data_IF_328859942016
#
_entry.id   IF_328859942016
#
_cell.length_a   1.000
_cell.length_b   1.000
_cell.length_c   1.000
_cell.angle_alpha   90.00
_cell.angle_beta   90.00
_cell.angle_gamma   90.00
#
_symmetry.space_group_name_H-M   'P 1'
#
loop_
_entity.id
_entity.type
_entity.pdbx_description
1 polymer ?
#
# COMPACT_ATOMS: atom_id res chain seq x y z
N UNK A 1 25.62 23.58 -37.01
CA UNK A 1 25.37 23.79 -35.44
C UNK A 1 25.73 22.36 -34.72
N UNK A 2 26.85 21.68 -33.85
CA UNK A 2 26.43 20.50 -33.48
C UNK A 2 25.53 20.47 -32.47
N UNK A 3 24.40 20.01 -32.15
CA UNK A 3 23.77 20.11 -31.20
C UNK A 3 24.42 19.78 -29.64
N UNK A 4 24.59 20.70 -28.92
CA UNK A 4 24.53 19.64 -27.40
C UNK A 4 24.31 18.63 -26.80
N UNK A 5 24.94 17.51 -26.58
CA UNK A 5 24.38 16.27 -26.45
C UNK A 5 23.27 16.31 -25.66
N UNK A 6 23.78 17.12 -24.29
CA UNK A 6 22.84 17.57 -22.80
C UNK A 6 21.79 18.11 -23.24
N UNK A 7 21.49 19.02 -24.14
CA UNK A 7 20.44 19.77 -24.49
C UNK A 7 19.43 18.85 -25.01
N UNK A 8 20.29 18.07 -25.99
CA UNK A 8 19.08 16.82 -27.05
C UNK A 8 18.48 16.37 -25.87
N UNK A 9 19.49 15.76 -24.73
CA UNK A 9 18.49 14.69 -23.62
C UNK A 9 17.60 15.64 -23.04
N UNK A 10 18.16 16.56 -22.70
CA UNK A 10 16.84 17.36 -21.90
C UNK A 10 15.52 17.43 -22.03
N UNK A 11 15.87 17.83 -23.70
CA UNK A 11 14.54 18.00 -24.30
C UNK A 11 13.64 17.15 -24.38
N UNK A 12 14.57 15.57 -25.04
CA UNK A 12 13.75 14.35 -25.40
C UNK A 12 12.94 14.17 -23.90
N UNK A 13 13.64 14.16 -22.49
CA UNK A 13 13.43 13.90 -21.27
C UNK A 13 12.06 14.75 -20.88
N UNK A 14 12.30 15.80 -20.94
CA UNK A 14 11.37 16.74 -20.95
C UNK A 14 10.03 16.70 -21.69
N UNK A 15 9.72 16.37 -22.97
CA UNK A 15 9.10 15.91 -23.69
C UNK A 15 8.02 14.91 -22.96
N UNK A 16 9.23 13.40 -22.77
CA UNK A 16 8.33 12.48 -22.54
C UNK A 16 7.61 12.07 -20.99
N UNK A 17 8.31 13.35 -20.04
CA UNK A 17 7.74 14.35 -18.94
C UNK A 17 6.28 14.67 -19.12
N UNK A 18 6.25 15.43 -20.23
CA UNK A 18 5.05 16.18 -20.76
C UNK A 18 3.77 15.29 -21.43
N UNK A 19 4.63 14.05 -22.13
CA UNK A 19 3.24 13.15 -22.78
C UNK A 19 3.14 11.99 -21.73
N UNK A 20 4.15 11.88 -20.49
CA UNK A 20 3.51 10.85 -18.94
C UNK A 20 2.55 11.82 -18.73
N UNK A 21 2.47 12.71 -18.13
CA UNK A 21 1.19 13.68 -17.63
C UNK A 21 0.39 14.14 -18.04
N UNK A 22 0.55 14.43 -19.65
CA UNK A 22 -0.84 14.37 -20.77
C UNK A 22 -1.50 12.86 -20.61
N UNK A 23 -0.58 12.08 -20.98
CA UNK A 23 -1.47 10.77 -20.59
C UNK A 23 -1.90 10.32 -19.07
N UNK A 24 -1.50 10.52 -18.11
CA UNK A 24 -1.98 10.51 -16.66
C UNK A 24 -3.53 11.35 -16.82
N UNK A 25 -3.53 11.82 -17.32
CA UNK A 25 -4.85 12.90 -17.25
C UNK A 25 -6.32 12.01 -17.52
N UNK A 26 -6.32 11.18 -18.25
CA UNK A 26 -7.15 10.16 -18.53
C UNK A 26 -7.01 9.10 -18.16
N UNK A 27 -8.57 9.01 -16.83
CA UNK A 27 -8.04 7.78 -16.30
C UNK A 27 -8.50 6.29 -17.39
N UNK A 28 -9.32 6.35 -18.10
CA UNK A 28 -9.70 5.33 -18.79
C UNK A 28 -8.50 4.99 -19.69
N UNK A 29 -7.44 5.91 -20.11
CA UNK A 29 -6.53 5.62 -20.97
C UNK A 29 -5.34 4.81 -20.00
N UNK A 30 -5.38 5.15 -18.94
CA UNK A 30 -4.43 4.62 -18.13
C UNK A 30 -4.48 3.11 -17.57
N UNK A 31 -6.51 2.97 -17.04
CA UNK A 31 -6.90 1.74 -16.85
C UNK A 31 -6.29 0.68 -18.28
N UNK A 32 -6.64 1.03 -18.91
CA UNK A 32 -6.98 0.33 -20.43
C UNK A 32 -5.69 0.05 -21.07
N UNK A 33 -4.36 1.00 -21.08
CA UNK A 33 -3.24 1.09 -21.78
C UNK A 33 -2.60 0.26 -20.76
N UNK A 34 -2.41 1.47 -19.58
CA UNK A 34 -1.01 1.11 -18.63
C UNK A 34 -1.52 0.11 -17.73
N UNK A 35 -2.50 0.12 -16.53
CA UNK A 35 -2.53 -0.51 -15.48
C UNK A 35 -3.20 -1.99 -15.96
N UNK A 36 -4.03 -1.95 -16.92
CA UNK A 36 -4.70 -3.68 -17.36
C UNK A 36 -3.56 -4.19 -18.53
N UNK A 37 -2.74 -3.41 -18.93
CA UNK A 37 -1.71 -4.10 -20.25
C UNK A 37 -0.70 -4.39 -20.09
N UNK A 38 0.24 -3.21 -19.93
CA UNK A 38 1.47 -2.91 -20.07
C UNK A 38 1.73 -3.07 -18.32
N UNK A 39 1.04 -3.14 -17.54
CA UNK A 39 1.56 -3.12 -15.81
C UNK A 39 1.66 -4.72 -15.50
N UNK A 40 0.75 -5.08 -15.51
CA UNK A 40 0.36 -6.36 -14.86
C UNK A 40 1.50 -7.71 -15.52
N UNK A 41 2.20 -7.54 -17.56
CA UNK A 41 3.33 -8.22 -17.80
C UNK A 41 4.61 -7.36 -17.41
N UNK A 42 4.67 -6.34 -17.21
CA UNK A 42 6.06 -5.57 -16.98
C UNK A 42 6.47 -6.05 -14.88
N UNK A 43 5.39 -6.28 -14.54
CA UNK A 43 5.07 -6.61 -12.96
C UNK A 43 5.50 -7.85 -12.79
N UNK A 44 4.53 -8.84 -13.52
CA UNK A 44 5.01 -9.79 -13.29
C UNK A 44 6.59 -10.71 -14.30
N UNK A 45 6.78 -9.78 -14.89
CA UNK A 45 8.87 -9.69 -15.51
C UNK A 45 9.21 -9.54 -13.88
N UNK A 46 9.36 -8.21 -12.82
CA UNK A 46 10.15 -8.34 -12.17
C UNK A 46 9.85 -9.22 -11.40
N UNK A 47 8.44 -9.65 -10.57
CA UNK A 47 8.53 -11.29 -9.44
C UNK A 47 8.95 -12.32 -9.99
N UNK A 48 9.11 -12.27 -11.37
CA UNK A 48 9.30 -13.77 -12.06
C UNK A 48 11.00 -13.64 -11.89
N UNK A 49 11.25 -12.18 -11.81
CA UNK A 49 12.95 -11.86 -11.48
C UNK A 49 13.22 -12.29 -10.24
N UNK A 50 12.84 -11.40 -9.38
CA UNK A 50 13.05 -11.38 -8.20
C UNK A 50 12.54 -12.54 -7.14
N UNK A 51 10.82 -12.72 -7.62
CA UNK A 51 10.21 -13.40 -6.52
C UNK A 51 11.02 -14.78 -5.91
N UNK A 52 11.89 -15.55 -6.69
CA UNK A 52 12.27 -16.66 -6.59
C UNK A 52 13.34 -16.55 -5.28
N UNK A 53 14.00 -15.14 -5.17
CA UNK A 53 14.97 -15.04 -3.97
C UNK A 53 14.27 -14.86 -2.68
N UNK A 54 14.71 -15.03 -1.78
CA UNK A 54 14.37 -15.91 -0.29
C UNK A 54 14.56 -14.33 0.38
N UNK A 55 14.98 -13.12 -0.32
CA UNK A 55 14.86 -12.40 0.73
C UNK A 55 15.14 -10.66 -0.35
N UNK A 56 14.52 -9.83 0.08
CA UNK A 56 13.89 -8.50 -0.49
C UNK A 56 15.32 -7.97 -1.50
N UNK A 57 15.46 -8.19 -2.58
CA UNK A 57 16.22 -7.29 -3.47
C UNK A 57 16.02 -5.69 -2.95
N UNK A 58 14.90 -5.74 -2.89
CA UNK A 58 14.32 -4.42 -2.99
C UNK A 58 14.63 -3.29 -2.00
N UNK A 59 15.35 -4.10 -0.46
CA UNK A 59 15.79 -3.42 0.85
C UNK A 59 16.96 -3.30 0.42
N UNK A 60 18.07 -4.01 -0.09
CA UNK A 60 19.42 -3.86 -0.51
C UNK A 60 19.72 -2.94 -1.68
N UNK A 61 18.82 -2.37 -2.45
CA UNK A 61 18.86 -1.43 -3.39
C UNK A 61 18.29 -0.11 -2.46
N UNK A 62 17.45 0.18 -1.89
CA UNK A 62 17.15 0.88 -1.23
C UNK A 62 18.55 0.97 0.07
N UNK A 63 19.10 0.36 0.51
CA UNK A 63 20.30 0.30 1.84
C UNK A 63 21.49 0.75 0.50
N UNK A 64 21.76 0.68 -0.58
CA UNK A 64 22.80 0.36 -1.55
C UNK A 64 22.55 2.24 -1.87
N UNK A 65 21.88 2.75 -2.28
CA UNK A 65 21.18 4.34 -2.99
C UNK A 65 20.86 4.77 -1.49
N UNK A 66 20.51 4.99 -0.22
CA UNK A 66 20.76 5.35 1.26
C UNK A 66 22.04 5.41 1.27
N UNK A 67 23.20 4.39 1.24
CA UNK A 67 24.56 4.13 1.71
C UNK A 67 25.39 5.34 0.48
N UNK A 68 24.81 5.43 -0.69
CA UNK A 68 25.94 6.27 -1.73
C UNK A 68 24.87 7.69 -1.72
N UNK A 69 23.58 8.17 -1.15
CA UNK A 69 23.41 9.30 -0.68
C UNK A 69 24.33 9.56 0.45
N UNK A 70 24.53 9.11 1.57
CA UNK A 70 25.50 9.59 2.57
C UNK A 70 26.55 10.06 2.19
N UNK A 71 27.61 9.29 1.65
CA UNK A 71 29.08 9.10 1.07
C UNK A 71 28.69 10.59 -0.13
N UNK A 72 27.91 10.84 -0.81
CA UNK A 72 27.60 12.02 -1.99
C UNK A 72 27.56 13.20 -0.84
N UNK A 73 26.74 13.37 0.30
CA UNK A 73 26.59 14.43 1.73
C UNK A 73 28.14 14.72 1.94
N UNK A 74 28.41 13.52 2.87
CA UNK A 74 29.71 13.61 4.08
C UNK A 74 30.82 14.32 2.62
N UNK A 75 31.47 14.20 0.65
CA UNK A 75 31.99 14.75 0.38
C UNK A 75 31.60 15.77 -0.06
N UNK A 76 30.85 16.19 -0.05
CA UNK A 76 30.06 17.77 0.10
C UNK A 76 30.47 18.16 1.20
N UNK A 77 29.99 17.82 1.85
CA UNK A 77 30.48 18.57 3.38
C UNK A 77 32.09 18.44 4.02
N UNK A 78 32.83 17.80 3.51
CA UNK A 78 34.67 17.73 3.50
C UNK A 78 35.13 18.98 2.07
N UNK A 79 34.19 18.76 1.25
CA UNK A 79 34.89 19.37 0.16
C UNK A 79 34.61 21.01 0.79
N UNK A 80 33.07 21.39 1.36
CA UNK A 80 32.83 22.85 1.90
C UNK A 80 33.90 23.54 2.54
N UNK A 81 34.14 22.57 3.66
CA UNK A 81 35.34 22.42 4.85
C UNK A 81 37.03 22.80 4.14
N UNK A 82 37.02 21.78 3.71
CA UNK A 82 38.62 22.07 3.08
C UNK A 82 38.42 22.79 2.20
N UNK A 83 37.69 23.04 1.11
CA UNK A 83 38.03 24.40 0.27
C UNK A 83 37.40 25.84 0.34
N UNK A 84 37.27 25.65 1.29
CA UNK A 84 36.24 26.82 2.17
C UNK A 84 35.55 27.94 1.05
N UNK A 85 34.78 26.81 0.30
CA UNK A 85 34.03 27.48 -0.95
C UNK A 85 32.70 26.73 -1.10
N UNK A 86 31.91 27.48 -1.38
CA UNK A 86 30.36 26.50 -1.59
C UNK A 86 31.28 25.71 -2.82
N UNK A 87 30.42 24.50 -3.17
CA UNK A 87 30.63 24.07 -4.50
C UNK A 87 29.44 24.55 -5.32
N UNK A 88 29.92 25.03 -6.64
CA UNK A 88 29.37 25.91 -7.64
C UNK A 88 28.29 25.25 -7.98
N UNK A 89 27.05 24.83 -6.89
CA UNK A 89 25.57 24.11 -7.56
C UNK A 89 25.48 24.68 -9.09
N UNK A 90 25.71 25.64 -9.21
CA UNK A 90 24.98 26.40 -10.69
C UNK A 90 25.59 25.29 -11.52
N UNK A 91 26.98 25.11 -11.85
CA UNK A 91 27.39 24.25 -13.39
C UNK A 91 26.87 22.99 -13.07
N UNK A 92 25.99 21.97 -12.23
CA UNK A 92 25.72 20.88 -11.93
C UNK A 92 24.01 20.97 -11.49
N UNK A 93 23.56 22.40 -12.28
CA UNK A 93 21.47 22.61 -11.90
C UNK A 93 21.18 21.79 -13.44
N UNK A 94 21.83 21.80 -14.10
CA UNK A 94 21.65 20.67 -15.50
C UNK A 94 21.20 19.68 -15.24
N UNK A 95 22.60 19.02 -14.86
CA UNK A 95 22.63 17.22 -14.53
C UNK A 95 21.05 16.96 -13.69
N UNK A 96 21.01 17.84 -12.61
CA UNK A 96 20.13 17.51 -11.03
C UNK A 96 18.98 17.67 -12.40
N UNK A 97 18.14 18.43 -12.32
CA UNK A 97 17.65 18.46 -13.27
C UNK A 97 17.42 17.51 -14.26
N UNK A 98 18.53 16.89 -15.11
CA UNK A 98 17.73 16.00 -15.91
C UNK A 98 17.72 14.18 -14.85
N UNK A 99 18.31 14.25 -13.94
CA UNK A 99 18.64 13.45 -13.21
C UNK A 99 16.92 13.16 -12.14
N UNK A 100 16.44 14.45 -11.97
CA UNK A 100 14.90 14.64 -11.46
C UNK A 100 14.11 14.24 -12.65
N UNK A 101 13.71 14.27 -14.14
CA UNK A 101 12.84 13.80 -14.98
C UNK A 101 13.17 12.73 -15.40
N UNK A 102 14.23 11.98 -15.05
CA UNK A 102 14.81 10.32 -15.16
C UNK A 102 13.89 9.83 -14.23
N UNK A 103 14.31 10.21 -13.18
CA UNK A 103 13.47 9.68 -11.72
C UNK A 103 12.16 9.91 -11.82
N UNK A 104 11.38 10.72 -12.74
CA UNK A 104 10.37 10.91 -12.72
C UNK A 104 9.76 9.71 -13.59
N UNK A 105 10.06 9.69 -14.88
CA UNK A 105 10.05 9.33 -15.77
C UNK A 105 9.64 7.71 -15.50
N UNK A 106 11.20 6.88 -15.06
CA UNK A 106 11.01 6.14 -14.21
C UNK A 106 10.06 5.55 -13.44
N UNK A 107 9.59 6.36 -12.20
CA UNK A 107 8.83 5.95 -11.44
C UNK A 107 7.30 6.04 -12.00
N UNK A 108 6.83 6.96 -13.17
CA UNK A 108 5.59 7.11 -13.17
C UNK A 108 5.56 5.67 -14.39
N UNK A 109 6.58 4.89 -15.13
CA UNK A 109 6.71 3.89 -16.18
C UNK A 109 6.78 2.72 -15.14
N UNK A 110 7.36 2.81 -13.88
CA UNK A 110 7.16 1.44 -12.94
C UNK A 110 6.23 0.91 -12.69
N UNK A 111 5.49 2.44 -11.97
CA UNK A 111 4.66 2.27 -11.06
C UNK A 111 3.19 3.58 -11.01
N UNK A 112 3.59 4.88 -10.80
CA UNK A 112 3.15 5.46 -10.62
C UNK A 112 2.02 6.31 -11.60
N UNK A 113 2.02 5.96 -12.86
CA UNK A 113 0.70 5.53 -13.23
C UNK A 113 -0.31 4.92 -13.33
N UNK A 114 -0.49 3.93 -11.86
CA UNK A 114 -1.66 3.04 -11.45
C UNK A 114 -2.49 4.03 -10.50
N UNK A 115 -1.23 5.12 -10.14
CA UNK A 115 -2.72 6.32 -9.18
C UNK A 115 -3.62 7.06 -10.37
N UNK A 116 -3.36 6.85 -11.51
CA UNK A 116 -4.36 7.64 -12.64
C UNK A 116 -5.34 6.76 -12.79
N UNK A 117 -5.17 5.78 -12.33
CA UNK A 117 -6.31 4.37 -13.09
C UNK A 117 -7.30 4.67 -12.70
N UNK A 118 -8.56 4.11 -13.07
CA UNK A 118 -9.93 4.05 -12.68
C UNK A 118 -10.00 3.26 -11.82
N UNK A 119 -9.53 2.04 -11.56
CA UNK A 119 -9.68 1.19 -10.20
C UNK A 119 -10.64 0.62 -9.82
N UNK A 120 -10.64 -0.02 -8.33
CA UNK A 120 -11.32 -1.77 -8.39
C UNK A 120 -12.83 -1.19 -8.17
N UNK A 121 -13.54 0.18 -8.07
CA UNK A 121 -14.95 0.82 -7.67
C UNK A 121 -15.02 0.45 -9.42
N UNK A 122 -14.91 0.99 -10.18
CA UNK A 122 -14.90 0.90 -11.96
C UNK A 122 -14.77 -0.36 -12.48
N UNK A 123 -14.15 -1.65 -11.94
CA UNK A 123 -13.98 -2.51 -12.39
C UNK A 123 -15.11 -4.01 -11.96
N UNK A 124 -15.32 -3.15 -11.00
CA UNK A 124 -16.86 -4.02 -10.09
C UNK A 124 -17.90 -3.07 -10.07
N UNK A 125 -18.16 -2.02 -10.52
CA UNK A 125 -19.75 -0.77 -11.42
C UNK A 125 -19.95 -0.61 -9.66
N UNK A 126 -19.11 -0.20 -9.07
CA UNK A 126 -19.68 0.74 -7.71
C UNK A 126 -19.36 2.03 -7.69
N UNK A 127 -20.26 2.79 -7.38
CA UNK A 127 -20.50 4.21 -7.50
C UNK A 127 -18.88 4.51 -7.37
N UNK A 128 -19.05 6.07 -7.85
CA UNK A 128 -17.32 6.60 -8.11
C UNK A 128 -17.43 7.99 -6.48
N UNK A 129 -18.82 8.30 -6.63
CA UNK A 129 -18.28 9.27 -5.46
C UNK A 129 -18.92 8.55 -3.82
N UNK A 130 -18.21 8.59 -2.89
CA UNK A 130 -18.01 8.50 -1.58
C UNK A 130 -18.90 9.33 -1.01
N UNK A 131 -20.51 8.80 -0.61
CA UNK A 131 -21.28 9.15 0.36
C UNK A 131 -21.90 8.74 0.98
N UNK A 132 -21.96 8.03 2.05
CA UNK A 132 -22.60 7.19 3.01
C UNK A 132 -23.61 8.23 4.37
N UNK A 133 -24.14 7.62 4.38
CA UNK A 133 -25.20 8.55 6.07
C UNK A 133 -24.45 7.69 7.13
N UNK A 134 -24.70 8.65 8.33
CA UNK A 134 -24.34 8.59 9.73
C UNK A 134 -24.97 6.31 10.27
N UNK A 135 -26.54 6.74 9.19
CA UNK A 135 -27.00 5.40 9.23
C UNK A 135 -26.55 4.24 8.81
N UNK A 136 -26.20 4.34 7.49
CA UNK A 136 -25.25 3.44 6.87
C UNK A 136 -24.29 2.78 7.61
N UNK A 137 -23.38 3.36 8.16
CA UNK A 137 -21.92 3.24 8.71
C UNK A 137 -22.57 3.21 10.23
N UNK A 138 -23.25 3.01 10.97
CA UNK A 138 -23.85 2.21 11.76
C UNK A 138 -24.25 0.68 11.69
N UNK A 139 -24.68 0.43 10.21
CA UNK A 139 -25.35 -0.67 9.91
C UNK A 139 -24.16 -1.21 9.40
N UNK A 140 -22.93 -0.50 8.98
CA UNK A 140 -21.58 -1.00 8.68
C UNK A 140 -21.14 -1.55 10.04
N UNK A 141 -21.29 -0.57 10.79
CA UNK A 141 -20.32 -1.24 12.12
C UNK A 141 -21.02 -2.37 12.86
N UNK A 142 -22.33 -3.05 12.96
CA UNK A 142 -23.30 -4.18 13.24
C UNK A 142 -23.01 -5.25 12.41
N UNK A 143 -22.68 -4.78 11.56
CA UNK A 143 -21.96 -6.18 10.44
C UNK A 143 -21.00 -6.77 10.83
N UNK A 144 -19.85 -5.30 10.75
CA UNK A 144 -18.47 -5.81 11.22
C UNK A 144 -17.98 -6.69 12.40
N UNK A 145 -18.90 -5.83 13.93
CA UNK A 145 -18.63 -6.09 14.67
C UNK A 145 -19.54 -7.77 14.92
N UNK A 146 -20.82 -8.39 14.30
CA UNK A 146 -20.94 -9.63 14.23
C UNK A 146 -19.61 -10.46 13.24
N UNK A 147 -18.82 -10.35 12.64
CA UNK A 147 -17.96 -10.91 11.59
C UNK A 147 -16.49 -10.52 12.39
N UNK A 148 -16.41 -10.00 13.19
CA UNK A 148 -15.06 -9.89 13.89
C UNK A 148 -15.15 -10.87 15.03
N UNK A 149 -16.51 -11.28 15.93
CA UNK A 149 -16.77 -11.34 16.60
C UNK A 149 -17.04 -13.13 16.17
N UNK A 150 -17.56 -13.91 15.38
CA UNK A 150 -17.90 -15.20 14.53
C UNK A 150 -16.47 -15.16 14.27
N UNK A 151 -15.89 -14.49 13.34
CA UNK A 151 -14.30 -15.36 13.24
C UNK A 151 -12.76 -15.10 14.35
N UNK A 152 -13.20 -14.53 15.48
CA UNK A 152 -12.59 -15.07 16.32
C UNK A 152 -12.77 -15.70 16.96
N UNK A 153 -13.92 -16.02 16.94
CA UNK A 153 -14.17 -17.47 17.69
C UNK A 153 -13.68 -18.88 17.24
N UNK A 154 -13.82 -18.58 15.51
CA UNK A 154 -13.07 -19.47 14.53
C UNK A 154 -11.85 -19.52 15.00
N UNK A 155 -11.18 -18.37 14.90
CA UNK A 155 -9.31 -18.85 15.22
C UNK A 155 -9.50 -19.25 16.42
N UNK A 156 -9.98 -18.95 17.54
CA UNK A 156 -9.89 -19.71 18.95
C UNK A 156 -9.78 -21.34 18.92
N UNK A 157 -10.57 -21.77 18.07
CA UNK A 157 -10.44 -22.91 17.68
C UNK A 157 -9.16 -23.85 16.90
N UNK A 158 -8.25 -22.78 16.42
CA UNK A 158 -7.10 -23.12 15.72
C UNK A 158 -6.22 -23.33 16.50
N UNK A 159 -5.47 -24.42 16.42
CA UNK A 159 -4.23 -24.64 17.64
C UNK A 159 -3.51 -24.16 17.60
N UNK A 160 -2.85 -23.49 16.33
CA UNK A 160 -1.52 -22.76 16.31
C UNK A 160 -1.52 -21.61 15.62
N UNK A 161 -1.11 -20.39 14.91
CA UNK A 161 -0.91 -19.97 14.06
C UNK A 161 0.35 -20.39 13.35
N UNK A 162 -0.24 -19.68 11.70
CA UNK A 162 0.94 -20.50 10.84
C UNK A 162 2.48 -19.22 10.93
N UNK A 163 3.64 -20.45 10.28
CA UNK A 163 4.72 -19.52 10.17
C UNK A 163 4.71 -18.68 8.83
N UNK A 164 5.60 -17.59 9.05
CA UNK A 164 5.11 -16.61 7.92
C UNK A 164 5.32 -17.36 6.12
N UNK A 165 5.94 -18.34 5.87
CA UNK A 165 6.42 -18.93 4.67
C UNK A 165 4.67 -19.61 4.27
N UNK A 166 3.86 -20.31 5.60
CA UNK A 166 2.46 -20.61 5.37
C UNK A 166 1.60 -19.66 5.44
N UNK A 167 1.45 -18.58 5.56
CA UNK A 167 1.28 -17.48 5.77
C UNK A 167 0.72 -16.84 4.40
N UNK A 168 1.99 -16.77 3.72
CA UNK A 168 2.38 -16.26 2.04
C UNK A 168 1.28 -16.82 1.86
N UNK A 169 1.48 -18.63 1.37
CA UNK A 169 0.66 -19.45 0.67
C UNK A 169 -0.91 -19.31 0.94
N UNK A 170 -1.24 -19.35 2.32
CA UNK A 170 -2.54 -19.00 2.15
C UNK A 170 -3.11 -17.40 1.38
N UNK A 171 -2.83 -16.41 1.74
CA UNK A 171 -2.68 -14.98 0.68
C UNK A 171 -2.83 -15.74 -0.78
N UNK A 172 -1.30 -16.56 -0.92
CA UNK A 172 -1.49 -16.71 -2.85
C UNK A 172 -3.37 -17.30 -2.82
N UNK A 173 -3.08 -18.72 -2.16
CA UNK A 173 -4.58 -19.26 -2.19
C UNK A 173 -5.90 -18.09 -1.86
N UNK A 174 -5.64 -17.42 -1.33
CA UNK A 174 -6.62 -16.59 -1.13
C UNK A 174 -7.18 -15.70 -2.51
N UNK A 175 -5.61 -15.14 -3.13
CA UNK A 175 -6.04 -14.41 -4.47
C UNK A 175 -6.59 -15.66 -5.49
N UNK A 176 -5.86 -16.69 -5.45
CA UNK A 176 -6.35 -17.60 -6.36
C UNK A 176 -7.96 -17.83 -6.28
N UNK A 177 -8.22 -18.26 -5.00
CA UNK A 177 -9.95 -18.04 -4.80
C UNK A 177 -10.21 -16.96 -5.39
N UNK A 178 -9.63 -15.72 -5.00
CA UNK A 178 -10.73 -14.55 -5.39
C UNK A 178 -10.87 -14.42 -7.27
N UNK A 179 -9.38 -15.08 -7.81
CA UNK A 179 -9.81 -15.02 -9.06
C UNK A 179 -10.29 -15.44 -10.17
N UNK A 180 -11.16 -16.32 -9.37
CA UNK A 180 -12.56 -17.18 -9.61
C UNK A 180 -13.62 -16.44 -10.07
N UNK A 181 -14.20 -15.06 -9.50
CA UNK A 181 -15.08 -14.39 -9.31
C UNK A 181 -14.55 -13.06 -10.24
N UNK A 182 -13.52 -12.63 -10.14
CA UNK A 182 -12.73 -11.31 -10.11
C UNK A 182 -11.23 -11.82 -11.47
N UNK A 183 -11.11 -11.95 -12.60
CA UNK A 183 -10.38 -12.70 -13.32
C UNK A 183 -8.85 -11.70 -13.34
N UNK A 184 -8.92 -10.26 -13.29
CA UNK A 184 -8.48 -9.04 -12.95
C UNK A 184 -7.24 -9.77 -11.88
N UNK A 185 -7.65 -10.06 -10.76
CA UNK A 185 -7.32 -10.16 -9.22
C UNK A 185 -6.36 -11.25 -9.23
N UNK A 186 -5.27 -11.82 -10.69
CA UNK A 186 -4.87 -13.26 -10.85
C UNK A 186 -3.22 -12.61 -10.27
N UNK A 187 -2.68 -13.20 -9.19
CA UNK A 187 -1.89 -13.17 -8.41
C UNK A 187 -0.51 -14.52 -8.71
N UNK A 188 -0.45 -13.87 -10.61
CA UNK A 188 1.26 -14.45 -10.49
C UNK A 188 2.02 -13.94 -11.56
N UNK A 189 3.41 -13.98 -10.80
CA UNK A 189 4.47 -14.73 -9.78
C UNK A 189 4.15 -14.15 -8.76
N UNK A 190 4.18 -14.99 -7.54
CA UNK A 190 4.38 -14.79 -6.28
C UNK A 190 5.89 -14.15 -6.36
N UNK A 191 5.53 -13.00 -4.86
CA UNK A 191 6.68 -12.15 -4.90
C UNK A 191 6.62 -11.56 -3.41
N UNK A 192 5.58 -11.80 -2.73
CA UNK A 192 5.37 -11.39 -1.29
C UNK A 192 6.75 -12.10 -0.19
N UNK A 193 7.22 -11.13 0.26
CA UNK A 193 8.41 -12.26 1.35
C UNK A 193 8.55 -11.23 2.86
N UNK A 194 9.20 -11.24 3.45
CA UNK A 194 9.70 -10.77 4.80
C UNK A 194 10.70 -9.94 4.89
N UNK A 195 10.22 -8.66 5.23
CA UNK A 195 11.28 -7.51 4.59
C UNK A 195 12.91 -7.67 5.63
N UNK A 196 13.63 -7.44 5.51
CA UNK A 196 15.00 -7.57 6.38
C UNK A 196 15.09 -6.62 7.14
N UNK A 197 13.95 -5.59 7.21
CA UNK A 197 14.51 -4.38 8.26
C UNK A 197 13.12 -4.02 9.11
N UNK A 198 12.62 -5.38 8.82
CA UNK A 198 11.15 -5.04 9.49
C UNK A 198 10.76 -4.74 11.21
N UNK A 199 12.07 -4.70 12.33
CA UNK A 199 12.45 -4.14 13.41
C UNK A 199 12.44 -2.45 13.23
N UNK A 200 13.06 -1.98 12.59
CA UNK A 200 13.61 -0.81 11.86
C UNK A 200 12.35 -0.05 11.33
N UNK A 201 11.61 -0.91 10.71
CA UNK A 201 10.33 -0.43 9.75
C UNK A 201 9.05 -0.44 10.97
N UNK A 202 8.72 -1.23 11.68
CA UNK A 202 8.09 -0.87 12.78
C UNK A 202 8.04 0.52 13.87
N UNK A 203 9.38 1.28 13.85
CA UNK A 203 9.44 2.51 14.05
C UNK A 203 9.01 3.44 13.20
N UNK A 204 9.07 3.14 11.88
CA UNK A 204 8.86 4.22 10.73
C UNK A 204 6.95 4.09 10.94
N UNK A 205 5.98 3.44 11.03
CA UNK A 205 4.60 3.01 11.39
C UNK A 205 4.60 2.40 10.06
N UNK A 206 5.23 1.95 8.97
CA UNK A 206 5.21 1.51 7.99
C UNK A 206 4.85 -0.20 8.14
N UNK A 207 3.48 -0.95 7.66
CA UNK A 207 3.29 -2.52 7.80
C UNK A 207 4.01 -3.27 7.21
N UNK A 208 3.60 -2.74 5.96
CA UNK A 208 4.26 -3.53 5.05
C UNK A 208 4.74 -2.19 3.62
N UNK A 209 5.51 -2.56 2.18
CA UNK A 209 5.50 -1.86 1.17
C UNK A 209 5.51 -2.63 -0.21
N UNK A 210 5.08 -2.06 -0.78
CA UNK A 210 5.34 -2.16 -2.75
C UNK A 210 6.74 -1.97 -2.95
N UNK A 211 7.39 -2.42 -3.44
CA UNK A 211 8.77 -1.89 -4.04
C UNK A 211 8.28 -2.08 -5.72
N UNK A 212 8.73 -0.58 -6.04
CA UNK A 212 8.38 -0.43 -7.54
C UNK A 212 9.48 -0.71 -8.19
N UNK A 213 10.79 -1.42 -8.33
CA UNK A 213 11.91 -1.62 -8.70
C UNK A 213 11.88 -3.11 -8.98
N UNK A 214 11.22 -3.66 -7.94
CA UNK A 214 11.30 -5.24 -7.81
C UNK A 214 10.13 -6.10 -8.16
N UNK A 215 9.39 -4.94 -7.84
CA UNK A 215 7.89 -5.94 -7.69
C UNK A 215 7.90 -6.50 -6.22
N UNK A 216 8.44 -6.16 -5.54
CA UNK A 216 8.73 -7.04 -4.43
C UNK A 216 7.34 -6.66 -3.29
N UNK A 217 6.40 -7.76 -2.80
CA UNK A 217 5.61 -7.19 -1.69
C UNK A 217 6.57 -7.34 -0.13
N UNK A 218 6.91 -6.40 0.05
CA UNK A 218 7.39 -6.50 1.19
C UNK A 218 7.04 -6.34 3.21
N UNK A 219 6.96 -7.49 3.80
CA UNK A 219 6.16 -7.52 4.61
C UNK A 219 7.03 -7.54 5.98
N UNK A 220 6.76 -6.30 6.60
CA UNK A 220 6.99 -6.65 8.88
C UNK A 220 6.58 -7.04 9.14
N UNK A 221 7.31 -8.53 9.57
CA UNK A 221 7.31 -9.68 9.65
C UNK A 221 6.83 -9.49 11.54
N UNK A 222 7.03 -8.54 11.93
CA UNK A 222 7.11 -8.19 13.47
C UNK A 222 5.53 -7.50 14.20
N UNK A 223 4.93 -8.10 13.24
CA UNK A 223 3.58 -6.92 13.35
C UNK A 223 2.59 -8.01 14.09
N UNK A 224 1.49 -7.97 15.22
CA UNK A 224 0.80 -8.64 15.63
C UNK A 224 0.56 -9.60 14.82
N UNK A 225 0.29 -10.98 15.26
CA UNK A 225 0.07 -12.45 14.34
C UNK A 225 -1.16 -11.78 13.38
N UNK A 226 -2.62 -11.70 14.33
CA UNK A 226 -3.46 -11.39 13.36
C UNK A 226 -3.54 -10.36 13.18
N UNK A 227 -2.71 -9.10 12.60
CA UNK A 227 -2.52 -8.33 11.66
C UNK A 227 -2.19 -8.52 10.25
N UNK A 228 -1.31 -9.43 10.04
CA UNK A 228 -0.09 -9.81 9.59
C UNK A 228 -1.09 -10.38 7.95
N UNK A 229 -2.07 -10.98 8.31
CA UNK A 229 -2.96 -11.78 7.00
C UNK A 229 -3.16 -10.40 6.21
N UNK A 230 -4.11 -9.95 6.58
CA UNK A 230 -5.12 -8.74 5.89
C UNK A 230 -3.76 -7.93 5.35
N UNK A 231 -2.41 -7.19 5.85
CA UNK A 231 -1.44 -7.09 5.48
C UNK A 231 -1.08 -7.26 4.31
N UNK A 232 -0.64 -8.33 4.33
CA UNK A 232 -0.62 -9.24 3.47
C UNK A 232 -0.68 -9.39 2.06
N UNK A 233 -2.42 -9.52 2.36
CA UNK A 233 -3.22 -9.39 1.46
C UNK A 233 -3.44 -7.66 0.55
N UNK A 234 -2.87 -6.90 1.32
CA UNK A 234 -3.17 -5.30 0.73
C UNK A 234 -1.58 -5.26 0.06
N UNK A 235 -0.59 -6.31 0.77
CA UNK A 235 0.33 -5.62 0.23
C UNK A 235 0.34 -6.30 -1.81
N UNK A 236 -0.35 -7.07 -1.67
CA UNK A 236 -0.46 -7.89 -2.87
C UNK A 236 -1.50 -6.78 -3.69
N UNK A 237 -2.70 -6.55 -3.49
CA UNK A 237 -3.12 -6.08 -4.03
C UNK A 237 -2.14 -4.48 -4.73
N UNK A 238 -1.12 -3.71 -3.67
CA UNK A 238 -0.16 -3.20 -4.39
C UNK A 238 0.53 -3.82 -5.82
N UNK A 239 1.13 -5.10 -5.76
CA UNK A 239 1.78 -6.05 -6.77
C UNK A 239 1.04 -6.02 -7.90
N UNK A 240 -0.45 -6.12 -7.98
CA UNK A 240 -1.12 -5.76 -8.74
C UNK A 240 -1.91 -4.42 -9.72
N UNK A 241 -1.30 -3.55 -8.72
CA UNK A 241 -1.47 -2.23 -9.59
C UNK A 241 -2.25 -1.49 -9.02
N UNK A 242 -2.69 -1.41 -7.97
CA UNK A 242 -4.03 -0.90 -6.59
C UNK A 242 -3.31 -0.08 -6.44
N UNK A 243 -3.00 1.40 -6.18
CA UNK A 243 -1.82 2.28 -5.87
C UNK A 243 -2.41 2.86 -4.62
N UNK A 244 -3.81 3.36 -4.58
CA UNK A 244 -4.66 3.85 -3.95
C UNK A 244 -4.45 3.04 -2.35
N UNK A 245 -4.09 3.62 -1.31
CA UNK A 245 -4.74 2.63 -0.02
C UNK A 245 -6.05 2.23 0.30
N UNK A 246 -7.06 2.89 -0.16
CA UNK A 246 -8.68 2.62 0.17
C UNK A 246 -8.36 1.64 -1.43
N UNK A 247 -8.26 1.18 -2.25
CA UNK A 247 -8.22 0.48 -3.74
C UNK A 247 -7.05 -0.67 -2.96
N UNK A 248 -6.35 -0.63 -2.31
CA UNK A 248 -5.34 -1.85 -1.89
C UNK A 248 -5.68 -2.35 -1.04
N UNK A 249 -6.33 -1.89 0.42
CA UNK A 249 -7.43 -2.45 1.33
C UNK A 249 -8.53 -3.28 0.71
N UNK A 250 -9.33 -2.32 0.30
CA UNK A 250 -10.72 -3.16 -0.64
C UNK A 250 -10.59 -4.38 -1.62
N UNK A 251 -9.09 -4.60 -2.27
CA UNK A 251 -8.72 -5.54 -2.95
C UNK A 251 -8.05 -6.61 -2.27
N UNK A 252 -7.31 -6.14 -0.79
CA UNK A 252 -7.52 -7.36 0.31
C UNK A 252 -8.74 -7.58 0.66
N UNK A 253 -9.08 -7.10 1.01
CA UNK A 253 -10.45 -7.29 1.31
C UNK A 253 -11.58 -8.11 0.82
N UNK A 254 -11.95 -8.18 -0.53
CA UNK A 254 -11.98 -9.23 -1.49
C UNK A 254 -11.40 -10.40 -1.45
N UNK A 255 -10.07 -10.35 -1.54
CA UNK A 255 -9.00 -11.65 -1.64
C UNK A 255 -8.82 -12.26 0.05
N UNK A 256 -8.89 -11.97 0.75
CA UNK A 256 -9.47 -12.32 2.49
C UNK A 256 -10.42 -13.14 2.41
N UNK A 257 -11.56 -12.70 2.08
CA UNK A 257 -12.88 -13.12 2.35
C UNK A 257 -13.15 -14.11 1.51
N UNK A 258 -12.96 -14.25 0.01
CA UNK A 258 -12.91 -15.20 -0.77
C UNK A 258 -11.92 -16.78 -0.16
N UNK A 259 -11.42 -16.68 0.63
CA UNK A 259 -10.66 -17.45 1.23
C UNK A 259 -11.37 -18.19 2.15
N UNK A 260 -11.22 -19.82 2.42
CA UNK A 260 -11.65 -20.67 3.90
C UNK A 260 -11.02 -20.27 4.86
N UNK A 261 -10.45 -19.51 5.06
CA UNK A 261 -8.98 -19.17 6.16
C UNK A 261 -9.66 -18.03 7.33
N UNK A 262 -10.06 -18.91 7.85
CA UNK A 262 -10.54 -17.94 9.87
C UNK A 262 -10.19 -16.61 9.91
N UNK A 263 -8.59 -17.22 9.89
CA UNK A 263 -7.29 -15.92 10.27
C UNK A 263 -7.60 -14.89 9.40
N UNK A 264 -7.66 -15.23 8.54
CA UNK A 264 -7.32 -14.03 6.96
C UNK A 264 -8.58 -13.69 6.82
N UNK A 265 -10.01 -13.97 7.06
CA UNK A 265 -11.38 -13.78 7.88
C UNK A 265 -11.33 -12.67 8.80
N UNK A 266 -10.70 -13.13 9.94
CA UNK A 266 -10.51 -12.20 11.63
C UNK A 266 -9.71 -11.19 11.52
N UNK A 267 -8.39 -10.88 10.88
CA UNK A 267 -7.25 -10.36 10.07
C UNK A 267 -8.46 -8.68 9.50
N UNK A 268 -8.79 -9.47 8.52
CA UNK A 268 -9.60 -8.34 7.55
C UNK A 268 -10.89 -7.78 8.18
N UNK A 269 -11.42 -8.56 8.98
CA UNK A 269 -12.91 -7.64 9.72
C UNK A 269 -11.97 -7.01 10.96
N UNK A 270 -10.87 -7.45 11.56
CA UNK A 270 -10.41 -6.75 12.42
C UNK A 270 -9.90 -5.35 12.07
N UNK A 271 -9.11 -4.86 11.31
CA UNK A 271 -9.05 -3.60 10.60
C UNK A 271 -10.07 -2.94 10.04
N UNK A 272 -10.99 -3.36 9.00
CA UNK A 272 -12.06 -2.83 8.90
C UNK A 272 -13.15 -2.46 10.00
N UNK A 273 -13.24 -3.37 10.98
CA UNK A 273 -13.93 -3.22 12.09
C UNK A 273 -13.21 -1.50 12.70
N UNK A 274 -11.88 -1.47 12.95
CA UNK A 274 -11.50 -0.49 13.39
C UNK A 274 -11.29 1.27 12.88
N UNK A 275 -11.31 1.34 11.40
CA UNK A 275 -11.60 1.96 10.44
C UNK A 275 -13.12 2.69 10.26
N UNK A 276 -13.83 1.81 10.47
CA UNK A 276 -15.27 1.87 9.87
C UNK A 276 -16.17 2.62 11.69
N UNK A 277 -15.33 1.96 12.44
CA UNK A 277 -15.64 2.15 14.29
C UNK A 277 -14.85 3.65 14.45
N UNK A 278 -13.74 4.00 14.12
CA UNK A 278 -13.02 5.13 13.93
C UNK A 278 -13.93 6.47 13.27
N UNK A 279 -14.22 6.22 11.76
CA UNK A 279 -15.31 7.05 11.50
C UNK A 279 -16.55 7.14 11.58
N UNK A 280 -16.74 6.33 12.51
CA UNK A 280 -18.19 6.45 13.13
C UNK A 280 -18.45 7.25 14.82
N UNK A 281 -17.07 7.11 15.14
CA UNK A 281 -16.79 7.41 15.98
C UNK A 281 -17.31 9.15 16.66
N UNK A 282 -16.65 10.25 15.00
CA UNK A 282 -16.61 11.22 14.52
C UNK A 282 -17.94 11.43 14.41
N UNK A 283 -18.79 10.80 13.99
CA UNK A 283 -20.12 11.33 13.50
C UNK A 283 -21.24 10.72 14.80
N UNK A 284 -20.85 9.53 14.94
CA UNK A 284 -21.79 9.01 16.70
C UNK A 284 -20.72 8.48 17.49
N UNK A 285 -20.31 9.08 18.49
CA UNK A 285 -19.61 8.44 19.28
C UNK A 285 -20.43 7.29 19.92
N UNK A 286 -21.61 7.84 20.86
CA UNK A 286 -22.34 7.15 21.34
C UNK A 286 -22.25 5.65 20.87
N UNK A 287 -23.38 5.19 19.85
CA UNK A 287 -23.28 3.91 19.25
C UNK A 287 -21.52 3.23 18.80
N UNK A 288 -20.84 4.13 18.33
CA UNK A 288 -19.33 3.94 18.52
C UNK A 288 -18.71 3.52 19.56
N UNK A 289 -19.36 3.63 20.83
CA UNK A 289 -18.59 3.49 22.33
C UNK A 289 -19.87 1.98 22.22
N UNK A 290 -20.89 1.76 21.81
CA UNK A 290 -21.65 0.76 22.02
C UNK A 290 -20.74 -0.45 21.40
N UNK A 291 -21.07 -0.42 19.81
CA UNK A 291 -20.19 -1.54 19.33
C UNK A 291 -19.02 -1.87 19.49
N UNK A 292 -17.75 -1.11 20.55
CA UNK A 292 -16.68 -1.48 20.78
C UNK A 292 -16.92 -2.21 22.45
N UNK A 293 -18.14 -2.00 23.32
CA UNK A 293 -18.32 -2.45 24.19
C UNK A 293 -18.38 -3.99 24.01
N UNK A 294 -19.68 -4.25 22.76
CA UNK A 294 -20.10 -5.63 22.09
C UNK A 294 -18.83 -6.74 21.74
N UNK A 295 -17.92 -6.23 21.58
CA UNK A 295 -16.78 -6.56 21.19
C UNK A 295 -16.00 -8.12 22.18
N UNK A 296 -16.13 -9.26 21.57
CA UNK A 296 -15.38 -10.29 22.46
C UNK A 296 -14.53 -10.58 23.00
N UNK A 297 -14.19 -10.74 24.80
CA UNK A 297 -13.10 -10.13 25.09
C UNK A 297 -11.68 -10.64 24.73
N UNK A 298 -11.87 -11.26 23.45
CA UNK A 298 -10.15 -11.62 23.20
C UNK A 298 -9.91 -10.95 22.12
N UNK A 299 -11.22 -10.35 21.42
CA UNK A 299 -10.62 -8.88 20.42
C UNK A 299 -10.53 -7.93 21.11
N UNK A 300 -11.07 -7.42 22.41
CA UNK A 300 -10.32 -6.75 22.95
C UNK A 300 -9.21 -6.70 23.55
N UNK A 301 -8.42 -7.50 23.94
CA UNK A 301 -7.23 -7.81 24.64
C UNK A 301 -6.29 -7.59 22.91
N UNK A 302 -6.96 -8.46 21.77
CA UNK A 302 -5.80 -8.11 20.54
C UNK A 302 -5.84 -6.50 20.12
N UNK A 303 -6.76 -5.85 20.05
CA UNK A 303 -7.09 -4.46 20.09
C UNK A 303 -6.11 -3.60 20.71
N UNK A 304 -5.91 -4.29 22.37
CA UNK A 304 -5.04 -3.59 23.69
C UNK A 304 -3.19 -4.12 23.04
N UNK A 305 -3.36 -5.19 22.45
CA UNK A 305 -2.62 -5.60 21.79
C UNK A 305 -1.60 -4.90 21.10
N UNK A 306 -2.29 -4.51 20.38
CA UNK A 306 -1.87 -3.60 18.65
C UNK A 306 -2.20 -2.38 18.67
N UNK A 307 -2.97 -1.70 20.05
CA UNK A 307 -2.67 -0.12 20.89
C UNK A 307 -0.85 -0.35 21.27
N UNK A 308 -0.50 -1.41 22.26
CA UNK A 308 0.83 -1.43 22.89
C UNK A 308 2.01 -1.55 22.11
N UNK A 309 1.44 -2.51 21.08
CA UNK A 309 2.96 -2.00 19.73
C UNK A 309 3.17 -0.86 19.44
N UNK A 310 1.81 -0.73 18.93
CA UNK A 310 2.15 0.98 17.98
C UNK A 310 2.99 1.93 19.06
N UNK A 311 2.28 1.75 20.37
CA UNK A 311 2.72 2.77 20.89
C UNK A 311 4.38 2.61 21.58
N UNK A 312 4.56 1.44 21.79
CA UNK A 312 5.89 0.82 21.74
C UNK A 312 6.98 1.37 20.91
N UNK A 313 6.36 1.27 19.50
CA UNK A 313 7.09 1.95 18.30
C UNK A 313 7.01 3.09 17.89
N UNK A 314 6.30 4.16 18.44
CA UNK A 314 6.25 5.30 18.49
C UNK A 314 7.69 6.13 18.39
N UNK A 315 7.85 6.97 17.62
CA UNK A 315 9.34 7.58 17.09
C UNK A 315 9.65 8.82 16.04
N UNK A 316 10.12 9.29 16.09
CA UNK A 316 10.65 10.58 15.64
C UNK A 316 10.55 10.10 13.89
N UNK A 317 11.04 9.22 13.47
CA UNK A 317 10.85 8.57 12.05
C UNK A 317 9.14 8.53 11.53
N UNK A 318 8.38 7.68 12.70
CA UNK A 318 7.43 7.75 12.19
C UNK A 318 6.55 9.38 11.59
N UNK A 319 6.63 10.02 12.76
CA UNK A 319 6.25 11.12 12.18
C UNK A 319 7.03 12.21 10.93
N UNK A 320 8.27 12.01 10.77
CA UNK A 320 8.40 12.11 9.44
C UNK A 320 8.19 11.56 8.11
N UNK A 321 8.20 10.16 8.38
CA UNK A 321 7.75 9.16 7.13
C UNK A 321 6.05 9.52 6.88
N UNK A 322 5.46 9.72 7.80
CA UNK A 322 3.72 10.37 7.87
C UNK A 322 3.75 11.75 6.68
N UNK A 323 4.86 12.65 7.19
CA UNK A 323 5.15 13.53 6.51
C UNK A 323 5.06 13.49 5.18
N UNK A 324 6.18 12.76 4.78
CA UNK A 324 6.90 12.78 3.72
C UNK A 324 5.74 11.92 2.76
N UNK A 325 5.76 10.90 3.31
CA UNK A 325 4.71 9.75 2.45
C UNK A 325 3.01 10.52 2.50
N UNK A 326 2.88 10.86 3.11
CA UNK A 326 1.44 11.70 3.30
C UNK A 326 1.51 12.49 2.27
N UNK A 327 2.51 13.71 2.02
CA UNK A 327 2.55 14.61 1.24
C UNK A 327 2.20 14.20 -0.12
N UNK A 328 3.43 13.00 -0.01
CA UNK A 328 3.49 12.08 -1.59
C UNK A 328 2.24 11.28 -2.17
N UNK A 329 1.57 10.65 -1.26
CA UNK A 329 0.70 10.10 -1.59
C UNK A 329 -0.47 11.80 -2.33
N UNK A 330 -1.03 12.38 -1.36
CA UNK A 330 -1.80 13.66 -1.61
C UNK A 330 -1.27 14.57 -3.55
N UNK A 331 0.44 14.47 -3.29
CA UNK A 331 0.78 15.08 -5.04
C UNK A 331 0.17 14.05 -6.00
N UNK A 332 -0.30 12.55 -5.37
CA UNK A 332 -0.13 11.11 -6.62
C UNK A 332 -2.27 10.96 -6.19
N UNK A 333 -2.87 11.75 -6.60
CA UNK A 333 -4.12 10.82 -6.62
C UNK A 333 -4.58 10.63 -5.30
N UNK A 334 -4.20 11.13 -4.32
CA UNK A 334 -4.79 10.44 -2.66
C UNK A 334 -5.33 11.53 -2.02
N UNK A 335 -6.03 12.68 -1.96
CA UNK A 335 -6.13 13.86 -1.42
C UNK A 335 -6.37 14.08 -0.09
N UNK A 336 -6.71 12.58 0.52
CA UNK A 336 -6.61 12.49 2.19
C UNK A 336 -5.34 11.86 2.57
N UNK A 337 -4.53 11.75 2.21
CA UNK A 337 -2.93 11.14 2.49
C UNK A 337 -3.09 9.76 3.28
N UNK A 338 -2.37 10.35 4.40
CA UNK A 338 -2.52 8.76 5.21
C UNK A 338 -3.90 8.48 5.78
N UNK A 339 -5.35 9.60 5.69
CA UNK A 339 -6.56 9.17 6.60
C UNK A 339 -7.24 8.40 5.46
N UNK A 340 -6.80 8.37 3.84
CA UNK A 340 -7.39 7.08 3.21
C UNK A 340 -7.78 5.97 3.62
N UNK A 341 -6.65 5.59 4.25
CA UNK A 341 -6.56 4.11 4.79
C UNK A 341 -8.24 3.54 5.72
N UNK A 342 -8.53 4.46 6.01
CA UNK A 342 -10.04 4.66 6.31
C UNK A 342 -11.22 4.88 5.17
N UNK A 343 -11.36 5.43 4.47
CA UNK A 343 -12.01 5.43 3.12
C UNK A 343 -13.02 4.15 2.57
N UNK A 344 -11.92 3.15 2.87
CA UNK A 344 -12.20 1.85 2.34
C UNK A 344 -13.83 1.66 2.59
N UNK A 345 -13.76 2.13 4.49
CA UNK A 345 -15.38 2.10 4.76
C UNK A 345 -16.61 2.47 3.53
N UNK A 346 -16.41 3.29 2.65
CA UNK A 346 -17.44 3.47 1.60
C UNK A 346 -17.50 2.65 0.55
N UNK A 347 -16.11 1.92 0.30
CA UNK A 347 -16.56 1.09 -0.82
C UNK A 347 -17.01 -0.27 0.26
N UNK A 348 -17.03 -0.55 1.36
CA UNK A 348 -17.27 -1.44 1.95
C UNK A 348 -19.43 -1.39 1.77
N UNK A 349 -19.39 -0.25 1.78
CA UNK A 349 -20.88 0.70 2.23
C UNK A 349 -21.49 0.42 0.76
N UNK A 350 -20.75 0.81 -0.07
CA UNK A 350 -21.19 0.28 -1.76
C UNK A 350 -21.59 -0.87 -2.03
N UNK A 351 -20.32 -1.59 -1.80
CA UNK A 351 -20.34 -3.21 -1.90
C UNK A 351 -21.40 -4.02 -0.81
N UNK A 352 -21.73 -3.86 0.21
CA UNK A 352 -22.80 -4.18 1.07
C UNK A 352 -24.28 -3.85 0.09
N UNK A 353 -24.59 -2.47 -0.26
CA UNK A 353 -25.51 -1.93 -1.11
C UNK A 353 -25.63 -2.93 -2.17
N UNK A 354 -24.91 -3.28 -2.62
CA UNK A 354 -24.71 -4.11 -4.46
C UNK A 354 -25.13 -5.58 -4.19
N UNK A 355 -24.34 -6.23 -2.89
CA UNK A 355 -24.04 -7.45 -3.60
C UNK A 355 -24.90 -8.26 -1.79
N UNK A 356 -25.23 -7.30 -0.61
CA UNK A 356 -26.09 -7.62 -0.03
C UNK A 356 -24.89 -8.73 1.45
N UNK A 357 -23.86 -8.85 0.99
CA UNK A 357 -22.99 -9.56 2.19
C UNK A 357 -21.43 -8.66 2.17
N UNK A 358 -20.93 -8.45 3.17
CA UNK A 358 -19.95 -8.87 3.76
C UNK A 358 -18.91 -10.02 4.13
#
# INVERSE_FOLDING_TARGET
>A
MKINSKWLLGSVLLALCIAIRAYSQNASHVEWGYSSRFFPGFSGFQRMLFGKIPFCIGDILYLLLFGWLVAQLIKCIVFVIRSKKMPNFLQNTGSFFLNLMFIYIVFNVFWGLNYNRQGIKWQLGLPEKEAYSTEELRNLNCLLLDKINQSKQAVLRQKKFPSTQQLFKQVYEAYQSATVQFPFLKYEPVSIKPGIWGNLQSYTGISGYYNPFTGEAQMNTHLPDFILPYTACHEVAHQLGYAKEMEANFVGYIAAISSKDTLLHYSVYFDLFMYANNSLYFSDSAFAKICRKDLLPQVKEDYLKWHNFKRAHQSYMNAFVNLVYGNFLKQNQQPLGMQSYNAVTGFLIDWYKKYGKI
#
